data_IF_414983511930
#
_entry.id   IF_414983511930
#
_cell.length_a   1.000
_cell.length_b   1.000
_cell.length_c   1.000
_cell.angle_alpha   90.00
_cell.angle_beta   90.00
_cell.angle_gamma   90.00
#
_symmetry.space_group_name_H-M   'P 1'
#
loop_
_entity.id
_entity.type
_entity.pdbx_description
1 polymer ?
#
# COMPACT_ATOMS: atom_id res chain seq x y z
N UNK A 1 19.41 1.51 23.59
CA UNK A 1 18.64 2.33 22.64
C UNK A 1 17.69 1.08 22.56
N UNK A 2 16.14 0.99 22.82
CA UNK A 2 15.04 1.10 22.89
C UNK A 2 14.74 0.84 21.45
N UNK A 3 15.51 -0.22 20.44
CA UNK A 3 14.55 0.12 19.09
C UNK A 3 13.36 0.08 19.05
N UNK A 4 12.79 1.45 18.88
CA UNK A 4 11.40 2.18 18.35
C UNK A 4 11.07 1.10 17.34
N UNK A 5 10.20 -0.16 17.28
CA UNK A 5 9.92 -0.72 16.06
C UNK A 5 9.27 0.50 14.98
N UNK A 6 9.44 0.81 14.16
CA UNK A 6 8.80 2.09 13.37
C UNK A 6 7.47 1.56 13.58
N UNK A 7 6.46 2.64 14.23
CA UNK A 7 5.52 2.74 14.16
C UNK A 7 4.07 2.14 13.38
N UNK A 8 4.70 2.25 12.16
CA UNK A 8 4.17 1.55 11.05
C UNK A 8 4.66 0.10 10.55
N UNK A 9 3.44 -0.80 10.19
CA UNK A 9 3.56 -2.14 10.20
C UNK A 9 2.73 -2.73 10.48
N UNK A 10 1.67 -2.51 9.95
CA UNK A 10 0.33 -3.21 9.89
C UNK A 10 -0.80 -2.24 9.91
N UNK A 11 -2.13 -2.76 9.35
CA UNK A 11 -3.44 -1.81 8.86
C UNK A 11 -3.77 -1.52 10.32
N UNK A 12 -3.69 -1.72 11.41
CA UNK A 12 -4.45 -1.34 12.70
C UNK A 12 -3.65 -0.04 13.01
N UNK A 13 -2.02 -0.29 12.93
CA UNK A 13 -1.39 0.34 13.62
C UNK A 13 -1.15 1.74 13.37
N UNK A 14 -1.68 2.65 12.28
CA UNK A 14 -1.91 3.70 11.19
C UNK A 14 -3.01 4.24 12.41
N UNK A 15 -4.04 3.65 12.07
CA UNK A 15 -5.45 4.02 12.83
C UNK A 15 -5.00 3.81 14.54
N UNK A 16 -4.61 2.81 15.00
CA UNK A 16 -4.04 3.06 16.52
C UNK A 16 -3.60 4.37 17.11
N UNK A 17 -2.18 4.74 15.65
CA UNK A 17 -0.82 5.89 16.08
C UNK A 17 -2.21 7.09 16.15
N UNK A 18 -3.08 7.56 15.12
CA UNK A 18 -4.12 8.27 15.38
C UNK A 18 -4.75 8.61 16.69
N UNK A 19 -5.20 7.54 16.98
CA UNK A 19 -6.53 7.02 18.11
C UNK A 19 -5.49 7.67 19.01
N UNK A 20 -4.33 7.19 19.56
CA UNK A 20 -3.57 7.14 20.46
C UNK A 20 -3.32 9.35 20.36
N UNK A 21 -3.14 9.90 19.92
CA UNK A 21 -2.72 10.94 19.14
C UNK A 21 -3.57 12.06 20.06
N UNK A 22 -4.58 11.68 18.99
CA UNK A 22 -6.20 12.67 18.80
C UNK A 22 -6.90 12.02 20.87
N UNK A 23 -6.70 11.18 21.33
CA UNK A 23 -6.78 10.67 22.90
C UNK A 23 -6.17 11.97 23.68
N UNK A 24 -4.59 11.86 23.26
CA UNK A 24 -3.82 12.21 24.25
C UNK A 24 -3.04 11.38 25.03
N UNK A 25 -3.07 10.13 24.69
CA UNK A 25 -2.26 8.63 24.93
C UNK A 25 -1.07 8.57 24.77
N UNK A 26 -0.45 9.43 23.81
CA UNK A 26 0.84 9.19 23.14
C UNK A 26 1.02 10.69 22.88
N UNK A 27 2.51 10.78 22.95
CA UNK A 27 2.83 12.29 22.93
C UNK A 27 3.07 11.87 21.59
N UNK A 28 3.27 13.32 20.43
CA UNK A 28 2.80 13.22 19.00
C UNK A 28 4.36 13.45 18.76
N UNK A 29 5.10 12.63 17.15
CA UNK A 29 6.19 13.16 16.85
C UNK A 29 6.34 14.44 16.64
N UNK A 30 7.26 15.25 16.72
CA UNK A 30 7.88 16.72 16.16
C UNK A 30 7.56 17.02 14.97
N UNK A 31 7.84 15.89 13.57
CA UNK A 31 7.55 15.64 12.54
C UNK A 31 7.14 14.48 12.01
N UNK A 32 5.67 14.78 11.14
CA UNK A 32 5.22 13.41 10.67
C UNK A 32 5.21 14.11 8.92
N UNK A 33 6.17 13.13 8.42
CA UNK A 33 6.27 12.83 6.89
C UNK A 33 5.13 11.95 6.48
N UNK A 34 4.72 12.69 5.33
CA UNK A 34 3.14 12.06 4.25
C UNK A 34 3.72 11.97 3.20
N UNK A 35 4.08 10.10 2.80
CA UNK A 35 4.34 10.10 1.39
C UNK A 35 3.21 9.46 0.59
N UNK A 36 2.79 10.46 -0.33
CA UNK A 36 1.23 9.49 -0.88
C UNK A 36 0.38 9.00 -0.57
N UNK A 37 0.34 9.56 1.04
CA UNK A 37 -0.62 9.06 2.09
C UNK A 37 -1.69 10.09 2.39
N UNK A 38 -2.91 9.66 2.18
CA UNK A 38 -4.10 10.74 2.55
C UNK A 38 -4.93 9.71 4.04
N UNK A 39 -4.59 9.85 4.63
CA UNK A 39 -5.37 8.58 6.02
C UNK A 39 -6.76 9.72 6.19
N UNK A 40 -7.00 10.85 5.95
CA UNK A 40 -8.13 11.53 6.48
C UNK A 40 -9.01 10.99 5.58
N UNK A 41 -9.10 10.44 4.30
CA UNK A 41 -9.81 10.06 3.20
C UNK A 41 -9.53 8.28 3.16
N UNK A 42 -8.55 8.01 3.50
CA UNK A 42 -8.23 6.50 3.13
C UNK A 42 -8.79 5.31 4.40
N UNK A 43 -9.14 6.34 5.65
CA UNK A 43 -8.95 5.85 7.02
C UNK A 43 -10.24 5.57 7.46
N UNK A 44 -10.62 4.20 8.22
CA UNK A 44 -12.18 4.17 8.44
C UNK A 44 -12.51 5.39 9.61
N UNK A 45 -11.47 5.94 10.19
CA UNK A 45 -11.53 7.15 10.79
C UNK A 45 -10.93 8.16 10.64
N UNK A 46 -11.15 8.79 9.61
CA UNK A 46 -10.78 10.17 9.13
C UNK A 46 -10.67 11.07 9.72
N UNK A 47 -11.84 11.08 10.63
CA UNK A 47 -11.74 12.11 12.00
C UNK A 47 -10.99 12.21 12.77
N UNK A 48 -10.21 11.01 13.33
CA UNK A 48 -9.15 11.39 13.89
C UNK A 48 -8.00 11.66 13.74
N UNK A 49 -7.78 11.58 12.35
CA UNK A 49 -6.71 11.72 11.41
C UNK A 49 -6.90 13.29 11.25
N UNK A 50 -7.66 13.38 11.04
CA UNK A 50 -7.59 14.90 11.40
C UNK A 50 -7.41 15.46 12.63
N UNK A 51 -8.33 15.10 13.82
CA UNK A 51 -7.74 15.52 14.95
C UNK A 51 -6.07 15.08 15.87
N UNK A 52 -5.54 14.53 15.53
CA UNK A 52 -3.78 13.74 15.37
C UNK A 52 -3.10 14.64 14.70
N UNK A 53 -3.58 15.04 12.99
CA UNK A 53 -2.68 16.01 12.51
C UNK A 53 -2.70 17.12 12.86
N UNK A 54 -3.63 17.58 13.31
CA UNK A 54 -3.88 19.05 14.53
C UNK A 54 -2.48 19.58 15.56
N UNK A 55 -2.38 17.88 16.42
CA UNK A 55 -2.00 18.04 17.43
C UNK A 55 -0.38 17.78 17.26
N UNK A 56 0.12 17.44 15.77
CA UNK A 56 1.72 17.46 15.55
C UNK A 56 2.27 18.65 14.81
N UNK A 57 3.47 18.79 15.61
CA UNK A 57 3.83 20.37 15.57
C UNK A 57 4.29 20.78 14.21
N UNK A 58 4.59 19.83 13.00
CA UNK A 58 5.12 19.82 11.79
C UNK A 58 4.70 18.59 10.85
N UNK A 59 3.86 19.02 10.01
CA UNK A 59 3.36 18.10 9.06
C UNK A 59 3.71 18.59 7.56
N UNK A 60 4.83 17.36 7.10
CA UNK A 60 5.15 17.81 5.98
C UNK A 60 4.08 16.44 4.84
N UNK A 61 3.94 17.31 3.63
CA UNK A 61 2.76 16.34 3.01
C UNK A 61 3.89 16.08 1.60
N UNK A 62 4.36 15.10 1.14
CA UNK A 62 4.91 14.80 -0.37
C UNK A 62 3.89 14.21 -1.36
N UNK A 63 2.66 14.85 -1.49
CA UNK A 63 1.27 14.51 -2.23
C UNK A 63 1.67 15.69 -3.84
N UNK A 64 1.56 14.47 -4.86
CA UNK A 64 1.38 15.55 -6.35
C UNK A 64 0.25 15.88 -6.35
N UNK A 65 -0.62 16.07 -5.28
CA UNK A 65 -1.84 16.48 -5.47
C UNK A 65 -2.57 17.11 -3.88
N UNK A 66 -2.95 18.14 -4.35
CA UNK A 66 -3.83 18.69 -2.76
C UNK A 66 -5.17 18.17 -2.46
N UNK A 67 -4.48 16.84 -1.91
CA UNK A 67 -5.56 16.15 -1.05
C UNK A 67 -6.03 16.33 0.24
N UNK A 68 -6.62 15.79 0.80
CA UNK A 68 -7.34 15.60 1.90
C UNK A 68 -6.55 16.20 3.35
N UNK A 69 -5.39 15.45 3.03
CA UNK A 69 -4.81 15.28 4.14
C UNK A 69 -3.65 16.05 3.92
N UNK A 70 -3.05 16.73 3.00
CA UNK A 70 -2.28 17.45 2.70
C UNK A 70 -2.72 19.21 2.42
N UNK A 71 -3.90 19.50 2.71
CA UNK A 71 -4.62 20.76 3.09
C UNK A 71 -4.27 21.01 4.51
N UNK A 72 -4.22 19.89 5.21
CA UNK A 72 -3.94 19.98 6.86
C UNK A 72 -2.20 20.23 7.13
N UNK A 73 -1.39 20.04 5.88
CA UNK A 73 -0.11 19.85 6.63
C UNK A 73 0.63 21.29 6.20
N UNK A 74 1.72 21.77 7.34
CA UNK A 74 2.25 22.66 7.06
C UNK A 74 3.18 23.22 6.02
N UNK A 75 3.65 22.08 5.40
CA UNK A 75 4.45 22.39 4.23
C UNK A 75 4.34 20.93 3.02
N UNK A 76 3.80 21.84 2.33
CA UNK A 76 3.26 20.61 0.83
C UNK A 76 4.67 20.59 0.12
N UNK A 77 5.19 19.34 0.12
CA UNK A 77 6.82 19.51 -0.84
C UNK A 77 6.18 18.70 -2.72
N UNK A 78 5.43 19.01 -3.83
CA UNK A 78 4.48 18.55 -4.59
C UNK A 78 5.61 17.50 -5.05
N UNK A 79 5.53 16.06 -5.08
CA UNK A 79 6.19 15.01 -5.68
C UNK A 79 6.35 15.32 -7.21
N UNK A 80 7.49 14.43 -7.98
CA UNK A 80 7.39 14.15 -9.43
C UNK A 80 6.31 12.86 -9.32
N UNK A 81 5.46 12.94 -10.70
CA UNK A 81 5.06 12.17 -11.05
C UNK A 81 5.78 10.58 -11.75
N UNK A 82 5.55 9.04 -11.82
CA UNK A 82 6.03 8.13 -11.81
C UNK A 82 6.81 8.30 -13.01
N UNK A 83 6.50 8.91 -14.00
CA UNK A 83 7.53 8.94 -15.51
C UNK A 83 7.91 10.17 -14.92
N UNK A 84 8.22 10.61 -14.35
CA UNK A 84 9.34 12.80 -14.27
C UNK A 84 10.27 11.85 -13.28
N UNK A 85 10.50 11.01 -12.80
CA UNK A 85 11.47 10.59 -11.82
C UNK A 85 12.44 9.16 -11.55
N UNK A 86 13.68 9.25 -10.86
CA UNK A 86 13.77 8.04 -10.61
C UNK A 86 13.09 7.22 -9.48
N UNK A 87 13.21 6.15 -9.96
CA UNK A 87 12.30 4.80 -8.85
C UNK A 87 12.45 3.46 -9.06
N UNK A 88 12.31 2.52 -8.14
CA UNK A 88 12.45 1.41 -8.22
C UNK A 88 11.34 0.64 -8.01
N UNK A 89 10.44 -0.24 -8.30
CA UNK A 89 9.57 -1.33 -8.09
C UNK A 89 9.80 -2.46 -7.51
N UNK A 90 9.27 -2.84 -6.09
CA UNK A 90 9.70 -4.14 -5.78
C UNK A 90 8.23 -5.44 -6.81
N UNK A 91 8.87 -7.01 -6.91
CA UNK A 91 7.78 -7.63 -7.42
C UNK A 91 6.52 -7.91 -6.08
N UNK A 92 5.59 -7.77 -7.34
CA UNK A 92 4.50 -8.15 -6.50
C UNK A 92 4.19 -9.32 -5.45
N UNK A 93 3.85 -9.42 -4.31
CA UNK A 93 4.28 -10.77 -3.70
C UNK A 93 3.38 -12.02 -4.36
N UNK A 94 2.75 -12.08 -5.40
CA UNK A 94 2.15 -13.01 -6.04
C UNK A 94 3.01 -13.78 -6.88
N UNK A 95 4.54 -13.04 -7.31
CA UNK A 95 5.10 -13.61 -8.06
C UNK A 95 6.30 -14.68 -7.14
N UNK A 96 6.46 -16.08 -8.00
CA UNK A 96 6.75 -16.78 -6.57
C UNK A 96 8.50 -16.29 -6.49
N UNK A 97 9.10 -15.49 -7.08
CA UNK A 97 10.23 -15.29 -7.43
C UNK A 97 10.53 -13.79 -7.14
N UNK A 98 12.21 -12.96 -6.53
CA UNK A 98 12.33 -11.84 -6.09
C UNK A 98 11.89 -11.23 -7.51
N UNK A 99 11.69 -10.19 -7.76
CA UNK A 99 11.39 -9.47 -8.79
C UNK A 99 12.10 -7.77 -8.27
N UNK A 100 12.81 -6.89 -9.36
CA UNK A 100 13.06 -5.50 -9.02
C UNK A 100 13.08 -5.24 -10.53
N UNK A 101 12.44 -3.97 -10.36
CA UNK A 101 12.04 -2.88 -11.31
C UNK A 101 13.18 -1.71 -11.26
N UNK A 102 13.54 -0.93 -12.57
CA UNK A 102 14.06 0.33 -12.43
C UNK A 102 12.99 1.01 -13.32
N UNK A 103 12.88 2.55 -13.12
CA UNK A 103 12.03 3.39 -13.99
C UNK A 103 12.81 4.46 -14.09
N UNK A 104 13.29 5.28 -14.92
CA UNK A 104 13.94 6.54 -15.07
C UNK A 104 12.97 7.32 -15.72
N UNK A 105 12.97 8.72 -15.40
CA UNK A 105 12.72 9.35 -15.80
C UNK A 105 11.99 9.42 -17.64
N UNK A 106 11.29 9.74 -18.12
CA UNK A 106 10.52 9.57 -19.75
C UNK A 106 10.20 10.80 -19.91
N UNK A 107 10.17 11.93 -19.40
CA UNK A 107 9.70 12.85 -19.53
C UNK A 107 10.50 14.12 -18.47
N UNK A 108 10.90 15.40 -18.62
CA UNK A 108 10.93 16.42 -18.00
C UNK A 108 9.93 16.78 -17.13
N UNK A 109 10.46 16.70 -16.30
CA UNK A 109 9.03 17.07 -14.92
C UNK A 109 8.92 19.16 -15.31
N UNK A 110 7.20 18.73 -15.55
CA UNK A 110 6.62 19.92 -16.33
C UNK A 110 6.41 21.01 -15.21
N UNK A 111 6.18 20.87 -13.92
CA UNK A 111 5.92 22.22 -12.94
C UNK A 111 7.35 22.02 -12.35
N UNK A 112 7.00 23.18 -11.02
CA UNK A 112 7.91 23.46 -10.06
C UNK A 112 7.88 22.07 -9.11
N UNK A 113 9.16 21.30 -8.63
CA UNK A 113 8.58 19.88 -7.31
C UNK A 113 9.74 19.20 -7.83
N UNK A 114 10.01 17.85 -6.53
CA UNK A 114 10.69 16.99 -6.40
C UNK A 114 10.96 15.77 -6.03
N UNK A 115 11.23 14.76 -6.64
CA UNK A 115 11.02 13.50 -6.03
C UNK A 115 11.31 13.74 -4.92
N UNK A 116 10.52 12.54 -4.28
CA UNK A 116 10.42 12.51 -2.82
C UNK A 116 11.67 11.61 -2.56
N UNK A 117 12.08 10.47 -2.97
CA UNK A 117 13.64 10.54 -2.31
C UNK A 117 14.87 11.22 -2.76
N UNK A 118 14.63 11.95 -3.98
CA UNK A 118 15.97 12.74 -3.69
C UNK A 118 15.90 14.09 -2.37
N UNK A 119 14.33 14.44 -2.01
CA UNK A 119 14.43 15.26 -1.03
C UNK A 119 14.72 14.45 0.28
N UNK A 120 14.44 13.15 0.55
CA UNK A 120 14.73 12.49 1.39
C UNK A 120 16.48 12.91 1.51
N UNK A 121 16.92 12.32 0.72
CA UNK A 121 18.66 12.74 0.26
C UNK A 121 19.46 13.56 0.42
N UNK A 122 18.64 14.84 -0.08
CA UNK A 122 19.06 15.90 0.67
C UNK A 122 18.76 16.51 2.50
N UNK A 123 17.77 16.08 2.52
CA UNK A 123 17.61 16.12 4.32
C UNK A 123 18.89 15.23 4.66
N UNK A 124 18.64 14.02 4.49
CA UNK A 124 19.44 13.30 4.92
C UNK A 124 21.37 14.38 5.05
N UNK A 125 21.73 14.55 3.87
CA UNK A 125 22.91 15.58 4.00
C UNK A 125 22.78 17.12 4.43
N UNK A 126 22.21 17.45 4.77
CA UNK A 126 21.98 18.53 5.59
C UNK A 126 22.00 18.40 6.96
N UNK A 127 21.62 16.95 7.39
CA UNK A 127 21.61 16.84 8.92
C UNK A 127 22.63 16.22 9.43
N UNK A 128 23.32 16.27 8.29
CA UNK A 128 25.32 15.20 8.92
C UNK A 128 24.99 13.81 9.54
N UNK A 129 26.12 13.91 10.04
CA UNK A 129 26.10 13.02 11.35
C UNK A 129 26.06 10.97 10.87
N UNK A 130 25.21 10.91 11.38
CA UNK A 130 24.84 9.61 11.56
C UNK A 130 23.72 9.07 10.33
N UNK A 131 23.17 9.97 9.91
CA UNK A 131 21.98 9.80 8.71
C UNK A 131 22.82 9.88 7.34
N UNK A 132 23.75 11.19 7.23
CA UNK A 132 24.42 11.27 6.05
C UNK A 132 24.96 10.07 5.63
N UNK A 133 25.63 9.41 6.73
CA UNK A 133 26.24 7.99 6.66
C UNK A 133 25.08 6.79 6.11
N UNK A 134 24.20 7.13 6.61
CA UNK A 134 23.25 5.67 6.80
C UNK A 134 22.80 5.94 4.58
N UNK A 135 22.89 7.55 4.30
CA UNK A 135 22.46 7.69 3.06
C UNK A 135 23.20 8.71 2.26
N UNK A 136 24.67 7.55 1.81
CA UNK A 136 25.68 8.18 0.90
C UNK A 136 25.42 8.75 -0.17
N UNK A 137 24.10 8.87 -0.21
CA UNK A 137 23.93 9.22 -1.88
C UNK A 137 23.23 10.48 -2.39
N UNK A 138 23.63 11.70 -3.54
CA UNK A 138 23.83 12.52 -4.06
C UNK A 138 22.19 12.31 -4.53
N UNK A 139 21.85 11.71 -5.17
CA UNK A 139 19.92 11.67 -5.89
C UNK A 139 20.06 10.10 -5.96
N UNK A 140 18.32 10.03 -6.63
CA UNK A 140 18.00 8.49 -6.17
C UNK A 140 17.93 7.86 -7.51
N UNK A 141 19.67 8.07 -8.97
CA UNK A 141 20.13 7.79 -9.51
C UNK A 141 21.02 7.00 -9.07
N UNK A 142 21.77 7.85 -8.42
CA UNK A 142 23.18 7.05 -7.41
C UNK A 142 23.06 6.10 -6.60
N UNK A 143 21.36 6.09 -5.70
CA UNK A 143 21.06 4.89 -4.77
C UNK A 143 20.84 3.79 -5.60
N UNK A 144 19.98 4.20 -6.82
CA UNK A 144 19.49 2.80 -7.25
C UNK A 144 20.29 2.26 -8.42
N UNK A 145 21.37 2.84 -8.60
CA UNK A 145 22.82 2.15 -9.50
C UNK A 145 23.70 1.66 -8.46
N UNK A 146 23.79 1.82 -7.14
CA UNK A 146 24.24 1.23 -5.89
C UNK A 146 23.88 0.03 -5.56
N UNK A 147 22.44 -0.06 -5.33
CA UNK A 147 21.32 -1.40 -5.74
C UNK A 147 21.53 -2.01 -6.46
N UNK A 148 21.39 -1.63 -8.18
CA UNK A 148 21.66 -2.61 -9.31
C UNK A 148 23.54 -3.02 -9.06
N UNK A 149 24.24 -2.70 -8.36
CA UNK A 149 26.24 -2.91 -8.46
C UNK A 149 25.90 -4.19 -7.23
N UNK A 150 24.64 -4.12 -6.54
CA UNK A 150 24.42 -5.40 -5.52
C UNK A 150 23.73 -6.71 -6.07
N UNK A 151 22.80 -6.72 -7.16
CA UNK A 151 22.58 -7.22 -8.01
C UNK A 151 23.61 -7.61 -9.13
N UNK A 152 24.12 -6.65 -9.61
CA UNK A 152 25.69 -7.44 -10.71
C UNK A 152 26.55 -8.22 -9.98
N UNK A 153 26.69 -7.88 -8.73
CA UNK A 153 27.56 -8.53 -7.95
C UNK A 153 27.71 -9.86 -7.04
N UNK A 154 25.94 -10.50 -7.18
CA UNK A 154 25.57 -11.52 -7.11
C UNK A 154 25.69 -12.64 -7.89
N UNK A 155 26.00 -12.45 -9.07
CA UNK A 155 26.45 -13.11 -10.39
C UNK A 155 25.15 -14.20 -10.00
N UNK A 156 23.80 -13.59 -10.14
CA UNK A 156 22.20 -14.37 -10.11
C UNK A 156 21.20 -13.89 -10.81
N UNK A 157 20.22 -14.48 -10.93
CA UNK A 157 19.28 -13.63 -11.27
C UNK A 157 19.44 -13.74 -13.15
N UNK A 158 17.87 -12.71 -13.53
CA UNK A 158 18.10 -12.68 -15.24
C UNK A 158 17.35 -11.64 -15.23
N UNK A 159 17.81 -10.51 -16.44
CA UNK A 159 17.22 -9.25 -16.37
C UNK A 159 15.66 -9.64 -17.31
N UNK A 160 14.66 -8.78 -17.22
CA UNK A 160 13.54 -9.37 -18.14
C UNK A 160 13.69 -9.20 -19.44
N UNK A 161 13.32 -10.26 -20.07
CA UNK A 161 13.21 -10.73 -21.50
C UNK A 161 12.38 -11.37 -21.58
N UNK A 162 11.93 -12.03 -23.03
CA UNK A 162 11.15 -12.48 -23.97
C UNK A 162 11.00 -14.03 -23.80
N UNK A 163 10.36 -15.10 -24.14
CA UNK A 163 9.91 -16.54 -23.45
C UNK A 163 11.13 -17.19 -24.18
N UNK A 164 11.31 -16.68 -25.24
CA UNK A 164 12.74 -17.77 -26.18
C UNK A 164 13.93 -17.44 -25.28
N UNK A 165 14.41 -16.36 -24.55
CA UNK A 165 15.79 -16.06 -23.79
C UNK A 165 15.10 -16.78 -22.55
N UNK A 166 14.18 -16.72 -21.96
CA UNK A 166 13.91 -17.28 -20.89
C UNK A 166 13.99 -18.93 -20.92
N UNK A 167 13.33 -19.15 -21.85
CA UNK A 167 13.50 -20.71 -21.78
C UNK A 167 14.91 -21.00 -22.66
N UNK A 168 15.54 -20.05 -23.19
CA UNK A 168 16.98 -20.85 -23.40
C UNK A 168 17.92 -20.68 -22.48
N UNK A 169 18.41 -20.03 -21.34
CA UNK A 169 18.41 -19.73 -19.43
C UNK A 169 18.27 -21.07 -19.01
N UNK A 170 16.92 -21.39 -18.45
CA UNK A 170 16.16 -22.49 -18.12
C UNK A 170 17.23 -23.56 -18.53
N UNK A 171 17.05 -24.06 -19.98
CA UNK A 171 18.06 -25.05 -20.60
C UNK A 171 19.35 -25.13 -20.18
N UNK A 172 20.32 -24.08 -20.38
CA UNK A 172 21.55 -24.02 -19.60
C UNK A 172 21.78 -24.48 -18.47
N UNK A 173 20.92 -23.70 -17.51
CA UNK A 173 20.89 -23.90 -16.07
C UNK A 173 20.37 -24.72 -15.29
N UNK A 174 19.26 -25.82 -16.18
CA UNK A 174 19.19 -27.35 -16.12
C UNK A 174 20.61 -28.04 -16.20
N UNK A 175 21.17 -27.36 -16.96
CA UNK A 175 22.54 -28.38 -17.59
C UNK A 175 23.18 -27.70 -15.92
N UNK A 176 23.47 -27.12 -15.80
CA UNK A 176 24.27 -26.65 -14.61
C UNK A 176 25.29 -25.83 -15.07
N UNK A 177 24.98 -24.97 -15.73
CA UNK A 177 25.64 -23.61 -16.41
C UNK A 177 25.36 -22.48 -16.88
N UNK A 178 26.02 -21.37 -15.36
CA UNK A 178 25.58 -20.34 -15.54
C UNK A 178 26.49 -19.23 -16.04
N UNK A 179 26.25 -18.51 -17.23
CA UNK A 179 27.12 -17.66 -17.75
C UNK A 179 26.86 -16.29 -17.03
N UNK A 180 26.95 -15.45 -16.59
CA UNK A 180 26.85 -14.01 -16.09
C UNK A 180 26.62 -13.39 -17.14
N UNK A 181 25.25 -12.66 -18.26
CA UNK A 181 25.08 -11.77 -19.40
C UNK A 181 26.16 -10.84 -19.86
N UNK A 182 26.48 -10.55 -18.62
CA UNK A 182 27.29 -8.91 -18.65
C UNK A 182 28.99 -9.19 -17.48
N UNK A 183 29.48 -9.22 -18.36
CA UNK A 183 30.97 -9.03 -17.88
C UNK A 183 31.28 -8.04 -17.31
N UNK A 184 30.98 -6.50 -17.62
CA UNK A 184 30.75 -5.56 -16.63
C UNK A 184 29.57 -4.74 -16.36
N UNK A 185 29.76 -3.96 -15.35
CA UNK A 185 28.67 -3.43 -14.75
C UNK A 185 27.85 -1.99 -15.44
N UNK A 186 28.40 -1.94 -16.18
CA UNK A 186 27.83 -0.75 -17.25
C UNK A 186 27.39 -1.32 -18.38
N UNK A 187 27.28 -2.20 -18.73
CA UNK A 187 26.65 -2.81 -19.97
C UNK A 187 25.71 -3.16 -19.14
N UNK A 188 25.68 -4.58 -18.04
CA UNK A 188 24.82 -4.23 -17.26
C UNK A 188 23.63 -3.61 -16.97
N UNK A 189 24.39 -2.52 -16.51
CA UNK A 189 23.63 -1.04 -15.91
C UNK A 189 22.41 -0.62 -17.43
N UNK A 190 22.96 -0.42 -18.74
CA UNK A 190 22.31 0.08 -19.51
C UNK A 190 21.38 -0.74 -20.11
N UNK A 191 21.45 -2.64 -20.04
CA UNK A 191 20.27 -3.19 -20.78
C UNK A 191 19.60 -3.59 -19.46
N UNK A 192 19.76 -3.34 -18.25
CA UNK A 192 18.81 -3.32 -16.82
C UNK A 192 17.42 -2.22 -17.28
N UNK A 193 18.42 -0.54 -17.43
CA UNK A 193 17.08 0.57 -18.10
C UNK A 193 16.35 0.05 -19.24
N UNK A 194 17.40 -0.79 -20.07
CA UNK A 194 16.34 -1.18 -21.43
C UNK A 194 15.36 -1.85 -21.45
N UNK A 195 15.89 -3.29 -20.20
CA UNK A 195 14.18 -4.08 -19.98
C UNK A 195 13.57 -4.00 -19.00
N UNK A 196 13.76 -2.26 -18.14
CA UNK A 196 13.03 -2.29 -17.13
C UNK A 196 12.98 -3.30 -15.57
N UNK A 197 14.08 -4.08 -15.60
CA UNK A 197 14.39 -4.95 -14.39
C UNK A 197 15.14 -6.11 -14.74
N UNK A 198 15.05 -6.67 -14.08
CA UNK A 198 15.66 -8.02 -13.13
C UNK A 198 14.69 -8.86 -12.05
N UNK A 199 14.88 -10.08 -12.40
CA UNK A 199 14.20 -11.25 -11.94
C UNK A 199 15.28 -12.91 -11.28
N UNK A 200 14.80 -12.85 -10.21
CA UNK A 200 15.56 -13.95 -9.54
C UNK A 200 14.71 -15.52 -9.70
N UNK A 201 14.48 -16.23 -10.67
CA UNK A 201 13.84 -17.27 -10.79
C UNK A 201 13.64 -18.73 -10.25
N UNK A 202 15.39 -18.59 -9.66
CA UNK A 202 15.80 -19.41 -9.30
C UNK A 202 15.78 -19.45 -7.26
N UNK A 203 15.09 -18.67 -6.71
CA UNK A 203 14.72 -17.84 -5.14
C UNK A 203 14.33 -19.58 -4.86
N UNK A 204 14.83 -20.25 -4.28
CA UNK A 204 14.30 -21.12 -3.21
C UNK A 204 13.56 -20.74 -2.17
N UNK A 205 12.35 -20.51 -2.51
CA UNK A 205 11.34 -20.40 -1.66
C UNK A 205 11.09 -21.33 -0.64
N UNK A 206 11.12 -22.73 -1.16
CA UNK A 206 11.38 -24.22 -0.35
C UNK A 206 11.72 -24.39 0.84
N UNK A 207 13.01 -23.94 0.97
CA UNK A 207 13.95 -23.84 2.24
C UNK A 207 13.43 -23.93 3.42
N UNK A 208 12.36 -24.72 4.28
CA UNK A 208 11.88 -24.92 5.46
C UNK A 208 12.31 -23.79 6.47
N UNK A 209 13.99 -23.50 6.44
CA UNK A 209 14.70 -22.94 7.60
C UNK A 209 15.01 -21.21 7.02
N UNK A 210 14.21 -21.03 5.86
CA UNK A 210 14.15 -19.25 5.73
C UNK A 210 12.39 -18.93 5.60
N UNK A 211 11.11 -19.97 6.18
CA UNK A 211 10.27 -19.68 6.80
C UNK A 211 10.25 -20.27 7.96
N UNK A 212 11.12 -20.67 9.33
CA UNK A 212 11.22 -20.89 10.14
C UNK A 212 12.27 -19.75 11.14
N UNK A 213 11.21 -18.51 10.92
CA UNK A 213 12.17 -17.34 11.71
C UNK A 213 11.67 -17.56 13.79
N UNK A 214 12.03 -18.65 14.05
CA UNK A 214 11.90 -18.73 15.20
C UNK A 214 12.91 -19.61 15.67
N UNK A 215 13.39 -19.52 17.03
CA UNK A 215 15.01 -20.01 17.25
C UNK A 215 14.95 -21.46 17.55
N UNK A 216 13.39 -22.07 18.06
CA UNK A 216 13.84 -23.56 17.47
C UNK A 216 13.45 -24.31 16.12
N UNK A 217 13.42 -23.43 15.23
CA UNK A 217 13.58 -23.62 13.77
C UNK A 217 12.11 -24.26 13.29
N UNK A 218 10.98 -23.73 14.07
CA UNK A 218 9.78 -24.22 13.42
C UNK A 218 8.35 -23.06 13.04
N UNK A 219 8.19 -23.46 12.62
CA UNK A 219 6.85 -22.25 11.92
C UNK A 219 5.85 -22.61 13.17
N UNK A 220 5.71 -21.18 13.98
CA UNK A 220 4.83 -20.84 15.35
C UNK A 220 3.49 -20.65 14.77
N UNK A 221 2.89 -21.81 14.54
CA UNK A 221 1.41 -21.56 14.85
C UNK A 221 0.58 -20.11 15.48
N UNK A 222 1.51 -20.04 16.54
CA UNK A 222 0.94 -19.53 17.83
C UNK A 222 2.56 -18.65 18.37
N UNK A 223 2.95 -17.57 17.74
CA UNK A 223 3.65 -16.30 17.48
C UNK A 223 3.97 -16.17 19.54
N UNK A 224 5.10 -16.65 20.10
CA UNK A 224 5.24 -15.67 21.67
C UNK A 224 4.81 -14.44 22.04
N UNK A 225 4.67 -13.73 20.81
CA UNK A 225 4.75 -12.17 20.98
C UNK A 225 3.29 -12.22 20.88
N UNK A 226 2.38 -12.97 19.48
CA UNK A 226 1.12 -12.79 19.77
C UNK A 226 0.15 -13.63 20.85
N UNK A 227 0.71 -14.49 21.25
CA UNK A 227 0.32 -15.13 22.77
C UNK A 227 0.21 -14.17 23.81
N UNK A 228 1.62 -13.66 23.66
CA UNK A 228 1.28 -12.51 24.94
C UNK A 228 0.38 -11.58 24.74
N UNK A 229 0.27 -11.08 23.57
CA UNK A 229 -0.88 -9.67 23.02
C UNK A 229 -2.62 -10.60 22.96
N UNK A 230 -2.61 -12.04 23.01
CA UNK A 230 -3.84 -12.71 23.25
C UNK A 230 -4.37 -12.55 25.06
N UNK A 231 -3.05 -12.63 25.74
CA UNK A 231 -3.37 -13.51 27.16
C UNK A 231 -3.38 -11.79 27.78
N UNK A 232 -2.88 -10.57 26.98
CA UNK A 232 -3.02 -9.35 27.38
C UNK A 232 -4.37 -9.24 27.43
N UNK A 233 -5.19 -9.68 26.41
CA UNK A 233 -6.99 -9.29 25.60
C UNK A 233 -7.78 -10.38 26.60
N UNK A 234 -6.98 -11.39 27.70
CA UNK A 234 -7.87 -12.63 28.16
C UNK A 234 -8.31 -13.35 27.32
N UNK A 235 -7.74 -13.39 26.35
CA UNK A 235 -8.79 -14.38 25.37
C UNK A 235 -7.72 -15.75 25.06
N UNK A 236 -6.05 -15.77 25.61
CA UNK A 236 -5.47 -16.86 25.87
C UNK A 236 -5.27 -16.90 24.43
N UNK A 237 -5.19 -18.88 24.63
CA UNK A 237 -4.96 -19.27 22.60
C UNK A 237 -6.40 -18.93 21.66
N UNK A 238 -7.37 -18.49 22.55
CA UNK A 238 -8.28 -18.13 21.41
C UNK A 238 -8.14 -17.45 20.02
N UNK A 239 -7.26 -18.22 19.08
CA UNK A 239 -6.68 -17.23 17.73
C UNK A 239 -7.75 -17.20 16.81
N UNK A 240 -9.12 -18.14 16.41
CA UNK A 240 -9.69 -17.82 15.54
C UNK A 240 -11.30 -17.26 16.08
N UNK A 241 -12.11 -16.56 15.86
CA UNK A 241 -13.53 -16.18 15.71
C UNK A 241 -14.12 -17.90 14.97
N UNK A 242 -15.27 -18.29 16.10
CA UNK A 242 -15.52 -19.53 15.90
C UNK A 242 -16.80 -19.78 14.62
N UNK A 243 -16.69 -20.40 13.35
CA UNK A 243 -17.45 -21.01 12.65
C UNK A 243 -18.95 -20.34 13.47
N UNK A 244 -19.87 -19.76 13.51
CA UNK A 244 -21.38 -19.31 13.82
C UNK A 244 -21.18 -19.08 15.36
N UNK A 245 -20.38 -18.12 15.60
CA UNK A 245 -20.53 -16.72 16.79
C UNK A 245 -21.63 -15.45 15.96
N UNK A 246 -22.43 -15.33 16.74
CA UNK A 246 -23.73 -14.62 15.55
C UNK A 246 -23.06 -13.35 15.77
N UNK A 247 -23.13 -12.70 14.56
CA UNK A 247 -22.72 -11.49 14.40
C UNK A 247 -23.47 -10.12 14.97
N UNK A 248 -23.34 -9.52 15.35
CA UNK A 248 -23.78 -8.23 16.32
C UNK A 248 -25.13 -8.12 15.80
N UNK A 249 -26.14 -7.94 16.11
CA UNK A 249 -27.15 -7.70 15.43
C UNK A 249 -27.21 -6.55 14.93
N UNK A 250 -27.84 -5.42 13.77
CA UNK A 250 -28.29 -4.46 13.54
C UNK A 250 -28.86 -3.52 15.05
N UNK A 251 -28.29 -2.27 15.17
CA UNK A 251 -29.36 -1.42 16.13
C UNK A 251 -30.63 -1.82 15.34
N UNK A 252 -31.74 -1.07 16.19
CA UNK A 252 -33.40 -1.22 15.18
C UNK A 252 -33.23 0.08 14.37
N UNK A 253 -32.68 0.94 14.43
CA UNK A 253 -32.43 2.08 13.89
C UNK A 253 -31.62 2.39 12.54
N UNK A 254 -30.58 1.09 12.85
CA UNK A 254 -30.24 0.89 11.01
C UNK A 254 -29.73 -0.77 10.83
N UNK A 255 -31.29 -0.66 10.10
CA UNK A 255 -31.75 -2.31 9.95
C UNK A 255 -30.22 -3.02 9.35
N UNK A 256 -29.78 -2.38 8.61
CA UNK A 256 -28.97 -2.46 7.17
C UNK A 256 -27.48 -2.45 7.68
N UNK A 257 -26.71 -3.68 7.06
CA UNK A 257 -25.20 -4.03 7.73
C UNK A 257 -24.64 -3.58 5.80
N UNK A 258 -23.75 -2.32 6.27
CA UNK A 258 -22.77 -2.08 4.85
C UNK A 258 -21.66 -2.86 4.78
N UNK A 259 -21.52 -3.30 3.39
CA UNK A 259 -20.27 -4.07 3.00
C UNK A 259 -19.42 -3.14 2.14
N UNK A 260 -18.71 -2.35 2.42
CA UNK A 260 -17.81 -1.62 1.73
C UNK A 260 -16.85 -2.45 0.60
N UNK A 261 -16.80 -2.23 -1.07
CA UNK A 261 -16.11 -2.80 -1.65
C UNK A 261 -15.18 -2.14 -2.50
N UNK A 262 -13.85 -2.27 -3.09
CA UNK A 262 -13.75 -1.53 -4.04
C UNK A 262 -14.03 -2.27 -5.40
N UNK A 263 -13.97 -0.67 -6.24
CA UNK A 263 -13.93 -1.42 -7.85
C UNK A 263 -12.69 -1.17 -7.93
N UNK A 264 -12.15 -1.78 -9.25
CA UNK A 264 -10.78 -2.18 -9.90
C UNK A 264 -10.64 -0.76 -10.12
N UNK A 265 -11.17 0.02 -11.21
CA UNK A 265 -10.55 0.94 -11.52
C UNK A 265 -10.39 2.67 -11.12
N UNK A 266 -11.40 2.49 -9.24
CA UNK A 266 -10.57 3.21 -8.36
C UNK A 266 -9.96 3.01 -6.97
N UNK A 267 -9.63 1.45 -6.79
CA UNK A 267 -9.29 0.72 -5.84
C UNK A 267 -7.72 1.57 -4.91
N UNK A 268 -7.69 2.74 -5.46
CA UNK A 268 -6.03 3.66 -4.92
C UNK A 268 -6.02 4.80 -4.92
N UNK A 269 -5.81 5.35 -3.96
CA UNK A 269 -5.01 7.11 -4.20
C UNK A 269 -5.53 7.83 -5.22
N UNK A 270 -4.75 8.75 -6.00
CA UNK A 270 -4.95 9.71 -6.94
C UNK A 270 -5.39 9.42 -7.96
N UNK A 271 -5.95 8.35 -8.30
CA UNK A 271 -6.24 7.46 -9.52
C UNK A 271 -8.08 8.04 -9.72
N UNK A 272 -8.74 8.10 -8.47
CA UNK A 272 -9.83 8.96 -8.55
C UNK A 272 -9.92 10.61 -9.01
N UNK A 273 -8.66 10.88 -9.85
CA UNK A 273 -8.63 12.60 -9.99
C UNK A 273 -8.57 12.22 -11.68
N UNK A 274 -8.66 11.06 -12.52
CA UNK A 274 -8.46 10.64 -13.85
C UNK A 274 -10.42 10.32 -14.11
N UNK A 275 -10.85 11.23 -14.85
CA UNK A 275 -12.42 10.90 -15.48
C UNK A 275 -12.31 9.84 -15.99
N UNK A 276 -11.30 9.62 -17.33
CA UNK A 276 -11.56 8.81 -17.71
C UNK A 276 -11.51 6.99 -17.13
N UNK A 277 -11.36 6.78 -16.24
CA UNK A 277 -11.31 6.04 -15.13
C UNK A 277 -12.63 6.09 -14.51
N UNK A 278 -13.26 6.63 -14.29
CA UNK A 278 -14.73 6.98 -13.73
C UNK A 278 -15.73 6.33 -15.01
N UNK A 279 -15.20 6.31 -16.08
CA UNK A 279 -16.12 5.87 -16.99
C UNK A 279 -16.04 4.60 -17.27
N UNK A 280 -14.90 3.76 -16.46
CA UNK A 280 -14.43 2.22 -16.83
C UNK A 280 -15.84 1.96 -16.53
N UNK A 281 -16.60 1.06 -16.91
CA UNK A 281 -17.93 -0.08 -16.84
C UNK A 281 -17.09 -0.96 -15.54
N UNK A 282 -17.69 -0.89 -14.51
CA UNK A 282 -17.49 -1.84 -13.41
C UNK A 282 -18.29 -2.96 -13.92
N UNK A 283 -18.41 -4.05 -13.07
CA UNK A 283 -19.48 -5.06 -13.16
C UNK A 283 -20.76 -4.85 -13.34
N UNK A 284 -20.98 -3.72 -12.94
CA UNK A 284 -22.05 -2.53 -13.23
C UNK A 284 -21.89 -2.04 -14.48
N UNK A 285 -22.29 -1.80 -15.65
CA UNK A 285 -22.03 -1.27 -16.58
C UNK A 285 -23.04 -0.09 -16.69
N UNK A 286 -23.83 0.19 -16.05
CA UNK A 286 -24.59 1.63 -15.77
C UNK A 286 -24.63 2.16 -14.94
N UNK A 287 -23.44 1.90 -13.93
CA UNK A 287 -22.97 2.60 -12.58
C UNK A 287 -21.53 2.69 -12.84
N UNK A 288 -21.84 4.45 -13.08
CA UNK A 288 -20.38 5.46 -13.58
C UNK A 288 -20.88 6.49 -12.64
N UNK A 289 -19.37 7.46 -12.34
CA UNK A 289 -19.83 8.94 -11.95
C UNK A 289 -20.33 9.09 -10.47
N UNK A 290 -21.65 8.24 -10.18
CA UNK A 290 -22.23 8.84 -9.00
C UNK A 290 -22.10 7.49 -7.83
N UNK A 291 -21.35 7.03 -6.90
CA UNK A 291 -21.52 6.81 -5.79
C UNK A 291 -22.97 5.84 -5.75
N UNK A 292 -22.87 4.85 -5.48
CA UNK A 292 -24.26 3.66 -5.45
C UNK A 292 -23.86 3.23 -4.29
N UNK A 293 -25.35 2.24 -3.91
CA UNK A 293 -25.15 1.52 -3.02
C UNK A 293 -26.04 0.05 -3.56
N UNK A 294 -25.80 -0.94 -3.88
CA UNK A 294 -26.65 -2.11 -3.93
C UNK A 294 -27.48 -2.64 -2.66
N UNK A 295 -28.92 -2.95 -3.19
CA UNK A 295 -29.49 -3.60 -2.09
C UNK A 295 -30.86 -4.64 -2.87
N UNK A 296 -30.82 -5.63 -2.30
CA UNK A 296 -31.22 -6.82 -2.28
C UNK A 296 -32.83 -6.43 -2.71
N UNK A 297 -33.79 -7.09 -3.95
CA UNK A 297 -34.95 -6.78 -4.22
C UNK A 297 -35.73 -6.50 -3.10
N UNK A 298 -35.70 -7.71 -2.33
CA UNK A 298 -37.00 -7.63 -0.96
C UNK A 298 -36.57 -6.87 -0.32
N UNK A 299 -35.42 -6.29 -0.17
CA UNK A 299 -34.77 -5.61 1.21
C UNK A 299 -35.47 -4.02 0.17
N UNK A 300 -35.66 -3.94 -0.89
CA UNK A 300 -35.88 -2.64 -1.31
C UNK A 300 -37.42 -2.56 -1.13
N UNK A 301 -37.74 -3.63 -1.64
CA UNK A 301 -39.38 -3.21 -1.71
C UNK A 301 -40.53 -3.27 -0.61
N UNK A 302 -39.16 -4.11 0.64
CA UNK A 302 -39.78 -3.81 1.88
C UNK A 302 -39.63 -2.33 2.65
N UNK A 303 -38.16 -1.71 2.26
CA UNK A 303 -37.81 -0.06 2.88
C UNK A 303 -38.48 0.72 1.66
N UNK A 304 -39.43 0.60 0.49
CA UNK A 304 -40.02 1.57 -0.53
C UNK A 304 -38.88 2.43 -1.45
N UNK A 305 -37.70 1.00 -1.27
CA UNK A 305 -36.76 2.14 -2.05
C UNK A 305 -36.88 1.19 -3.66
N UNK A 306 -36.70 2.57 -4.91
CA UNK A 306 -36.82 2.45 -5.88
C UNK A 306 -35.71 2.38 -6.74
N UNK A 307 -35.20 1.31 -7.69
CA UNK A 307 -33.63 1.72 -8.51
C UNK A 307 -33.71 2.96 -8.99
N UNK A 308 -32.72 3.06 -9.03
CA UNK A 308 -31.86 4.46 -9.72
C UNK A 308 -32.35 5.39 -8.92
N UNK A 309 -32.67 5.68 -7.68
CA UNK A 309 -33.47 6.81 -6.83
C UNK A 309 -32.24 7.42 -6.23
N UNK A 310 -31.81 8.62 -6.06
CA UNK A 310 -31.26 9.18 -4.53
C UNK A 310 -31.58 8.91 -3.52
N UNK A 311 -30.55 8.09 -2.56
CA UNK A 311 -31.02 8.09 -1.15
C UNK A 311 -29.76 8.44 -0.56
N UNK A 312 -29.91 8.68 0.81
CA UNK A 312 -28.96 8.81 2.20
C UNK A 312 -29.01 7.75 2.91
N UNK A 313 -27.42 7.34 2.73
CA UNK A 313 -26.91 6.11 3.73
C UNK A 313 -26.52 7.00 4.92
N UNK A 314 -27.48 6.71 5.84
CA UNK A 314 -27.20 7.05 7.29
C UNK A 314 -26.30 5.54 8.33
N UNK A 315 -25.46 6.18 9.17
CA UNK A 315 -24.60 5.38 9.90
C UNK A 315 -25.01 6.41 11.72
N UNK A 316 -24.75 5.65 12.73
CA UNK A 316 -24.83 6.24 14.11
C UNK A 316 -23.15 7.26 13.26
N UNK A 317 -22.53 7.24 12.71
CA UNK A 317 -21.78 8.30 12.88
C UNK A 317 -21.54 9.13 11.85
N UNK A 318 -22.09 9.04 10.86
CA UNK A 318 -22.34 9.99 9.06
C UNK A 318 -23.03 9.48 8.07
N UNK A 319 -23.65 10.54 7.01
CA UNK A 319 -24.15 10.17 6.08
C UNK A 319 -23.63 10.25 5.16
N UNK A 320 -24.19 9.88 3.61
CA UNK A 320 -23.59 9.82 2.31
C UNK A 320 -24.67 9.94 1.36
N UNK A 321 -24.59 10.31 0.34
CA UNK A 321 -25.62 10.01 -0.80
C UNK A 321 -25.18 9.59 -1.63
N UNK A 322 -25.91 8.30 -2.13
CA UNK A 322 -25.54 7.52 -3.23
C UNK A 322 -26.85 6.90 -3.89
N UNK A 323 -26.66 6.35 -5.38
CA UNK A 323 -27.65 6.04 -5.61
C UNK A 323 -28.21 4.58 -5.67
N UNK A 324 -29.26 4.36 -5.18
CA UNK A 324 -29.80 3.12 -5.05
C UNK A 324 -29.52 2.26 -6.46
N UNK A 325 -28.97 0.88 -6.46
CA UNK A 325 -28.82 -0.63 -7.15
C UNK A 325 -29.73 -1.59 -6.89
N UNK A 326 -30.69 -1.90 -7.70
CA UNK A 326 -31.56 -2.93 -6.76
C UNK A 326 -30.88 -4.44 -7.63
N UNK A 327 -30.30 -5.10 -6.94
CA UNK A 327 -28.82 -6.35 -7.45
C UNK A 327 -29.50 -7.60 -6.44
N UNK A 328 -29.83 -8.20 -7.29
CA UNK A 328 -29.95 -9.56 -6.74
C UNK A 328 -28.70 -10.34 -5.81
N UNK A 329 -27.21 -10.20 -6.57
CA UNK A 329 -26.30 -10.58 -5.39
C UNK A 329 -26.04 -10.35 -4.72
N UNK A 330 -26.96 -9.23 -3.56
CA UNK A 330 -26.60 -8.65 -2.64
C UNK A 330 -27.24 -9.48 -1.57
N UNK A 331 -26.88 -9.69 -0.70
CA UNK A 331 -27.30 -10.52 0.37
C UNK A 331 -28.68 -9.66 1.10
N UNK A 332 -29.68 -10.78 1.14
CA UNK A 332 -30.66 -10.08 1.88
C UNK A 332 -30.56 -9.23 3.16
N UNK A 333 -31.12 -8.34 3.21
CA UNK A 333 -31.14 -7.69 4.90
C UNK A 333 -31.58 -8.24 5.66
N UNK A 334 -31.16 -8.93 6.86
CA UNK A 334 -31.99 -9.67 8.06
C UNK A 334 -31.87 -8.82 8.54
N UNK A 335 -33.48 -8.06 9.18
CA UNK A 335 -34.41 -7.58 10.16
C UNK A 335 -33.98 -7.86 11.68
#
# INVERSE_FOLDING_TARGET
AVCCEPPFGTGDAARQFAERIAAGRAEPPEVLLLYYANPVESSVRGDLWEQALERIPYVVSFSPFLDASSRRADLVLPDLLPYERWQDGVGPATYAYPTWSIVQPLVAPRHAGMATGDAVLQLAGALGGSVARSLPYDDMEMLLKARARGLFAAKRGVLFGDEFNRMHYRQMEERGWWLPEHADFDAFWADLLQRGGWTDQFYDDTDPAKLARTADGRIALLPPKLLQALAAEGRGRRLYARPGEPEPRPAPQFPLRLVPYRVAGIASGGVSLQPWLWEQPTVLPDQHWVPWVEVHPATAGALGLADRAMAWVISPRARYRARIKVFPAVARGRR
#
